data_IF_775111785593
#
_entry.id   IF_775111785593
#
_cell.length_a   1.000
_cell.length_b   1.000
_cell.length_c   1.000
_cell.angle_alpha   90.00
_cell.angle_beta   90.00
_cell.angle_gamma   90.00
#
_symmetry.space_group_name_H-M   'P 1'
#
loop_
_entity.id
_entity.type
_entity.pdbx_description
1 polymer ?
#
# COMPACT_ATOMS: atom_id res chain seq x y z
N UNK A 1 20.53 -13.22 23.99
CA UNK A 1 21.00 -14.13 23.08
C UNK A 1 22.23 -14.51 23.72
N UNK A 2 22.42 -14.58 24.63
CA UNK A 2 23.54 -15.07 25.49
C UNK A 2 23.08 -15.71 26.28
N UNK A 3 21.67 -16.17 26.67
CA UNK A 3 21.09 -17.03 27.56
C UNK A 3 20.68 -18.08 26.78
N UNK A 4 21.51 -19.57 27.63
CA UNK A 4 21.10 -21.20 27.11
C UNK A 4 19.28 -21.15 26.85
N UNK A 5 18.96 -20.74 27.66
CA UNK A 5 17.46 -21.46 27.34
C UNK A 5 16.76 -19.94 26.52
N UNK A 6 17.39 -19.35 25.49
CA UNK A 6 16.84 -18.32 24.16
C UNK A 6 16.79 -19.00 23.02
N UNK A 7 17.00 -20.07 22.83
CA UNK A 7 17.00 -21.01 21.64
C UNK A 7 15.60 -21.97 21.98
N UNK A 8 15.43 -21.97 23.20
CA UNK A 8 14.21 -23.04 23.60
C UNK A 8 13.11 -23.18 22.99
N UNK A 9 12.29 -21.64 22.56
CA UNK A 9 11.61 -20.90 22.13
C UNK A 9 12.24 -20.51 20.75
N UNK A 10 11.97 -21.42 19.31
CA UNK A 10 12.23 -20.98 18.01
C UNK A 10 11.54 -19.77 18.00
N UNK A 11 10.66 -19.31 18.29
CA UNK A 11 9.53 -18.06 17.58
C UNK A 11 9.82 -17.14 18.55
N UNK A 12 9.92 -17.74 19.66
CA UNK A 12 10.45 -16.24 20.68
C UNK A 12 11.28 -15.33 20.20
N UNK A 13 12.71 -16.39 20.00
CA UNK A 13 13.70 -16.04 19.80
C UNK A 13 13.90 -15.37 18.13
N UNK A 14 13.22 -15.75 17.32
CA UNK A 14 13.53 -15.50 15.93
C UNK A 14 12.93 -13.80 15.72
N UNK A 15 11.49 -13.57 16.89
CA UNK A 15 10.91 -12.10 16.95
C UNK A 15 12.15 -10.81 17.84
N UNK A 16 12.77 -12.05 18.88
CA UNK A 16 13.93 -10.95 19.28
C UNK A 16 15.02 -10.85 18.29
N UNK A 17 15.59 -11.52 17.74
CA UNK A 17 16.40 -11.75 16.54
C UNK A 17 16.35 -10.50 15.58
N UNK A 18 14.62 -10.67 15.22
CA UNK A 18 14.20 -10.19 13.97
C UNK A 18 14.08 -8.28 14.65
N UNK A 19 13.47 -7.96 15.86
CA UNK A 19 13.70 -6.80 16.38
C UNK A 19 15.22 -6.30 16.49
N UNK A 20 16.13 -6.63 17.22
CA UNK A 20 17.39 -6.34 17.39
C UNK A 20 18.03 -6.17 16.03
N UNK A 21 17.65 -7.00 14.74
CA UNK A 21 18.17 -6.61 13.53
C UNK A 21 17.60 -5.36 12.98
N UNK A 22 16.25 -5.26 13.30
CA UNK A 22 15.98 -3.98 12.57
C UNK A 22 16.27 -2.73 13.93
N UNK A 23 16.34 -3.07 14.83
CA UNK A 23 16.98 -1.63 15.95
C UNK A 23 18.23 -1.51 15.13
N UNK A 24 19.71 -2.55 14.75
CA UNK A 24 20.60 -2.66 14.43
C UNK A 24 20.53 -1.74 13.39
N UNK A 25 19.85 -1.95 12.14
CA UNK A 25 19.76 -1.75 10.85
C UNK A 25 19.44 -0.06 10.86
N UNK A 26 18.67 0.63 11.71
CA UNK A 26 17.87 2.04 12.11
C UNK A 26 19.70 2.77 12.58
N UNK A 27 20.15 1.91 13.46
CA UNK A 27 21.67 2.39 13.95
C UNK A 27 22.78 2.48 13.24
N UNK A 28 22.57 1.69 12.50
CA UNK A 28 23.88 1.87 11.18
C UNK A 28 23.58 2.33 9.90
N UNK A 29 21.84 2.98 9.29
CA UNK A 29 21.62 4.14 8.79
C UNK A 29 22.08 5.36 9.07
N UNK A 30 21.84 5.26 10.68
CA UNK A 30 21.83 7.20 11.08
C UNK A 30 23.43 7.04 11.05
N UNK A 31 24.17 5.96 11.48
CA UNK A 31 25.82 6.16 11.54
C UNK A 31 26.24 6.44 10.04
N UNK A 32 25.72 5.95 9.30
CA UNK A 32 25.98 6.11 7.95
C UNK A 32 25.67 7.52 7.72
N UNK A 33 24.32 8.36 7.54
CA UNK A 33 23.95 9.11 7.41
C UNK A 33 25.32 10.21 7.86
N UNK A 34 25.37 9.75 9.47
CA UNK A 34 26.32 10.83 10.08
C UNK A 34 27.69 10.93 9.28
N UNK A 35 28.37 9.87 8.59
CA UNK A 35 29.83 9.63 7.89
C UNK A 35 29.56 10.87 6.79
N UNK A 36 28.54 10.31 5.50
CA UNK A 36 28.18 11.48 4.65
C UNK A 36 27.84 12.43 4.99
N UNK A 37 27.26 13.19 6.41
CA UNK A 37 27.25 14.40 6.38
C UNK A 37 28.93 15.31 6.98
N UNK A 38 29.40 14.25 7.62
CA UNK A 38 30.95 14.73 8.46
C UNK A 38 32.08 15.14 6.97
N UNK A 39 31.90 13.78 5.90
CA UNK A 39 32.33 14.35 4.34
C UNK A 39 31.98 15.65 3.93
N UNK A 40 30.65 15.60 3.76
CA UNK A 40 30.12 16.78 3.25
C UNK A 40 30.40 18.48 3.89
N UNK A 41 30.23 18.08 5.10
CA UNK A 41 31.34 19.76 5.94
C UNK A 41 32.80 19.30 5.72
N UNK A 42 33.51 18.38 5.45
CA UNK A 42 34.66 18.99 5.22
C UNK A 42 35.21 19.10 4.01
N UNK A 43 34.41 18.34 2.92
CA UNK A 43 34.84 19.08 1.82
C UNK A 43 34.18 21.10 1.70
N UNK A 44 33.13 21.25 2.30
CA UNK A 44 32.74 22.76 2.64
C UNK A 44 33.51 23.46 3.37
N UNK A 45 34.34 22.77 4.13
CA UNK A 45 35.00 23.33 4.90
C UNK A 45 36.69 23.77 3.87
N UNK A 46 36.92 22.76 2.71
CA UNK A 46 38.30 22.96 2.10
C UNK A 46 37.74 24.12 0.97
N UNK A 47 36.62 24.10 0.41
CA UNK A 47 36.06 24.85 -0.63
C UNK A 47 36.29 26.12 0.03
N UNK A 48 35.36 26.72 1.01
CA UNK A 48 35.40 28.11 1.84
C UNK A 48 36.76 28.14 2.32
N UNK A 49 38.55 27.50 2.41
CA UNK A 49 39.36 28.05 2.71
C UNK A 49 40.22 28.15 1.69
N UNK A 50 40.39 27.28 0.87
CA UNK A 50 41.12 27.04 -0.54
C UNK A 50 40.69 27.63 -1.47
N UNK A 51 39.58 28.44 -1.62
CA UNK A 51 38.50 28.75 -2.77
C UNK A 51 38.83 28.02 -3.95
N UNK A 52 38.87 27.04 -3.91
CA UNK A 52 38.68 25.89 -4.96
C UNK A 52 37.25 25.45 -5.58
N UNK A 53 37.10 26.26 -6.95
CA UNK A 53 36.21 26.18 -7.70
C UNK A 53 35.99 24.41 -7.75
N UNK A 54 36.96 23.71 -7.85
CA UNK A 54 37.11 22.34 -8.48
C UNK A 54 36.11 20.98 -7.58
N UNK A 55 36.01 21.88 -6.53
CA UNK A 55 35.28 20.79 -5.12
C UNK A 55 33.58 21.10 -5.55
N UNK A 56 33.24 22.07 -5.89
CA UNK A 56 31.81 23.04 -5.71
C UNK A 56 31.19 21.52 -6.43
N UNK A 57 31.45 21.32 -7.43
CA UNK A 57 30.50 19.89 -7.86
C UNK A 57 30.26 18.78 -6.90
N UNK A 58 31.35 18.24 -6.63
CA UNK A 58 31.57 17.24 -5.29
C UNK A 58 30.67 17.66 -4.59
N UNK A 59 31.07 19.06 -3.36
CA UNK A 59 29.85 19.24 -2.90
C UNK A 59 28.50 19.55 -3.26
N UNK A 60 28.19 20.03 -4.10
CA UNK A 60 26.48 19.82 -4.48
C UNK A 60 26.31 19.03 -4.66
N UNK A 61 26.51 17.66 -5.50
CA UNK A 61 26.28 15.61 -5.59
C UNK A 61 26.44 15.88 -4.01
N UNK A 62 26.95 15.74 -2.77
CA UNK A 62 27.01 15.28 -1.79
C UNK A 62 26.12 16.01 -0.89
N UNK A 63 26.17 17.44 -1.19
CA UNK A 63 24.48 17.79 -0.55
C UNK A 63 23.16 17.30 -0.45
N UNK A 64 23.14 16.93 -2.30
CA UNK A 64 22.12 15.97 -2.65
C UNK A 64 21.62 14.92 -2.01
N UNK A 65 22.95 14.34 -2.31
CA UNK A 65 22.55 12.68 -1.72
C UNK A 65 22.34 12.55 -0.24
N UNK A 66 23.05 13.77 0.42
CA UNK A 66 22.69 13.52 2.03
C UNK A 66 21.55 14.12 2.12
N UNK A 67 20.98 15.29 1.36
CA UNK A 67 19.12 15.70 1.87
C UNK A 67 18.46 14.63 1.33
N UNK A 68 18.42 13.71 0.34
CA UNK A 68 17.95 12.67 -0.07
C UNK A 68 18.15 11.11 0.80
N UNK A 69 19.24 11.14 1.37
CA UNK A 69 19.47 9.53 2.30
C UNK A 69 18.77 10.38 3.58
N UNK A 70 18.72 11.76 4.23
CA UNK A 70 17.85 11.76 5.31
C UNK A 70 16.41 11.54 5.01
N UNK A 71 16.09 12.42 4.05
CA UNK A 71 14.34 12.28 3.77
C UNK A 71 13.92 10.66 3.74
N UNK A 72 14.54 9.73 3.50
CA UNK A 72 14.36 8.64 3.29
C UNK A 72 14.77 8.01 5.18
N UNK A 73 15.51 8.50 5.63
CA UNK A 73 15.59 7.86 6.98
C UNK A 73 14.45 8.38 7.45
N UNK A 74 14.24 9.80 7.30
CA UNK A 74 12.60 10.58 8.12
C UNK A 74 11.50 9.73 8.00
N UNK A 75 11.59 9.32 6.44
CA UNK A 75 10.50 8.26 6.16
C UNK A 75 10.27 6.90 7.11
N UNK A 76 11.54 6.49 7.45
CA UNK A 76 11.34 5.13 8.11
C UNK A 76 10.96 5.46 9.31
N UNK A 77 11.60 6.57 9.86
CA UNK A 77 11.19 7.23 11.36
C UNK A 77 9.46 7.25 11.47
N UNK A 78 8.87 7.50 10.41
CA UNK A 78 7.54 7.70 10.66
C UNK A 78 7.03 6.94 10.59
N UNK A 79 7.11 5.65 9.65
CA UNK A 79 6.51 4.19 10.07
C UNK A 79 7.31 3.47 11.05
N UNK A 80 6.43 3.98 12.25
CA UNK A 80 6.44 3.21 13.41
C UNK A 80 5.34 2.40 14.44
N UNK A 81 4.34 2.59 13.57
CA UNK A 81 3.20 2.06 13.89
C UNK A 81 3.49 0.26 14.24
N UNK A 82 2.60 -0.44 14.85
CA UNK A 82 2.89 -1.24 14.87
C UNK A 82 3.04 -2.61 13.75
N UNK A 83 1.94 -2.43 12.42
CA UNK A 83 1.97 -2.78 11.42
C UNK A 83 2.42 -2.12 10.14
N UNK A 84 3.33 -0.92 10.15
CA UNK A 84 3.83 -0.45 9.41
C UNK A 84 4.75 -1.58 8.53
N UNK A 85 5.88 -2.27 9.03
CA UNK A 85 6.62 -2.91 8.55
C UNK A 85 6.30 -4.49 7.83
N UNK A 86 4.88 -4.64 8.34
CA UNK A 86 4.31 -5.73 7.29
C UNK A 86 4.14 -5.41 5.63
N UNK A 87 3.92 -6.22 4.92
CA UNK A 87 3.52 -6.25 3.74
C UNK A 87 1.68 -5.78 3.94
N UNK A 88 1.51 -4.97 2.44
CA UNK A 88 0.56 -4.92 2.42
C UNK A 88 -0.90 -5.57 1.46
N UNK A 89 -1.79 -5.64 1.58
CA UNK A 89 -2.80 -6.47 1.03
C UNK A 89 -3.61 -4.81 0.26
N UNK A 90 -4.01 -5.22 -0.74
CA UNK A 90 -4.14 -3.55 -1.66
C UNK A 90 -5.45 -4.01 -2.48
N UNK A 91 -6.58 -3.49 -1.52
CA UNK A 91 -8.06 -3.59 -2.86
C UNK A 91 -8.33 -2.49 -3.73
N UNK A 92 -8.87 -2.94 -5.12
CA UNK A 92 -9.62 -1.99 -5.50
C UNK A 92 -11.32 -2.66 -5.90
N UNK A 93 -12.33 -1.80 -5.83
CA UNK A 93 -13.51 -1.76 -5.99
C UNK A 93 -13.80 -0.36 -7.28
N UNK A 94 -14.11 -0.85 -7.98
CA UNK A 94 -14.89 0.22 -8.82
C UNK A 94 -16.15 0.73 -8.83
N UNK A 95 -16.45 2.14 -8.30
CA UNK A 95 -17.38 2.70 -8.06
C UNK A 95 -18.76 2.74 -9.02
N UNK A 96 -19.36 3.40 -8.48
CA UNK A 96 -20.36 3.99 -9.75
C UNK A 96 -19.79 4.25 -10.94
N UNK A 97 -20.05 4.04 -12.47
CA UNK A 97 -19.21 4.08 -13.13
C UNK A 97 -19.40 3.43 -14.50
N UNK A 98 -19.83 1.88 -13.85
CA UNK A 98 -19.84 1.63 -14.96
C UNK A 98 -18.46 0.96 -15.83
N UNK A 99 -18.48 0.52 -16.98
CA UNK A 99 -17.49 0.38 -17.74
C UNK A 99 -16.07 1.46 -17.55
N UNK A 100 -16.03 2.52 -17.52
CA UNK A 100 -15.11 3.69 -16.73
C UNK A 100 -15.01 3.59 -15.84
N UNK A 101 -15.33 2.84 -14.66
CA UNK A 101 -14.53 3.01 -13.63
C UNK A 101 -13.96 1.44 -13.23
N UNK A 102 -13.99 0.73 -14.05
CA UNK A 102 -13.54 -0.50 -13.89
C UNK A 102 -12.27 -0.41 -15.30
N UNK A 103 -12.25 -0.03 -16.08
CA UNK A 103 -10.98 0.89 -16.62
C UNK A 103 -10.24 1.64 -15.85
N UNK A 104 -10.76 2.69 -14.74
CA UNK A 104 -9.93 3.49 -13.86
C UNK A 104 -9.34 2.05 -12.66
N UNK A 105 -9.86 1.52 -12.45
CA UNK A 105 -9.45 1.04 -11.47
C UNK A 105 -8.46 -0.12 -12.44
N UNK A 106 -8.22 -0.63 -13.63
CA UNK A 106 -7.01 -1.08 -14.35
C UNK A 106 -5.85 -0.14 -14.02
N UNK A 107 -6.24 1.11 -14.24
CA UNK A 107 -5.53 2.57 -14.21
C UNK A 107 -4.39 2.33 -13.22
N UNK A 108 -5.26 2.34 -12.53
CA UNK A 108 -4.78 2.37 -10.43
C UNK A 108 -3.75 1.20 -10.46
N UNK A 109 -4.41 0.27 -10.57
CA UNK A 109 -3.99 -1.25 -10.39
C UNK A 109 -2.41 -1.50 -11.44
N UNK A 110 -2.34 -0.63 -12.26
CA UNK A 110 -1.18 -0.48 -13.44
C UNK A 110 0.04 0.61 -12.26
N UNK A 111 -0.79 1.40 -12.21
CA UNK A 111 0.17 2.50 -11.25
C UNK A 111 0.98 2.11 -9.82
N UNK A 112 -0.26 1.22 -9.04
CA UNK A 112 0.55 0.57 -7.95
C UNK A 112 1.44 0.06 -8.15
N UNK A 113 1.18 -1.89 -9.03
CA UNK A 113 2.13 -2.56 -9.34
C UNK A 113 3.78 -1.44 -10.06
N UNK A 114 3.50 -0.83 -10.74
CA UNK A 114 4.89 0.27 -11.14
C UNK A 114 5.41 0.72 -9.94
N UNK A 115 4.76 1.35 -9.27
CA UNK A 115 5.49 2.26 -8.03
C UNK A 115 5.93 0.80 -7.09
N UNK A 116 5.72 -0.01 -7.07
CA UNK A 116 5.54 -1.07 -5.82
C UNK A 116 6.96 -2.02 -6.75
N UNK A 117 7.08 -2.05 -7.96
CA UNK A 117 8.01 -2.75 -8.96
C UNK A 117 9.19 -1.56 -8.54
N UNK A 118 9.37 -0.50 -8.64
CA UNK A 118 10.12 0.93 -8.37
C UNK A 118 11.37 0.76 -6.80
N UNK A 119 9.68 0.60 -6.26
CA UNK A 119 10.59 -0.09 -4.64
C UNK A 119 10.98 -1.29 -4.24
N UNK A 120 11.26 -2.37 -5.44
CA UNK A 120 11.77 -3.26 -5.27
C UNK A 120 10.71 -4.32 -4.51
N UNK A 121 9.53 -3.64 -4.43
CA UNK A 121 8.73 -4.56 -4.10
C UNK A 121 8.44 -6.00 -4.69
N UNK A 122 7.56 -7.29 -4.25
CA UNK A 122 6.82 -8.22 -4.70
C UNK A 122 5.51 -8.02 -5.19
N UNK A 123 5.09 -7.77 -6.44
CA UNK A 123 3.37 -8.18 -6.43
C UNK A 123 2.72 -9.26 -7.14
N UNK A 124 2.06 -10.02 -5.96
CA UNK A 124 1.22 -10.45 -6.22
C UNK A 124 -0.15 -10.42 -6.54
N UNK A 125 -1.08 -11.26 -7.05
CA UNK A 125 -2.04 -11.22 -7.94
C UNK A 125 -2.83 -11.95 -6.76
N UNK A 126 -3.95 -11.85 -5.59
CA UNK A 126 -4.88 -13.13 -4.77
C UNK A 126 -5.75 -13.30 -5.53
N UNK A 127 -6.88 -12.26 -6.42
CA UNK A 127 -7.98 -12.31 -6.97
C UNK A 127 -7.83 -11.44 -8.04
N UNK A 128 -8.74 -11.69 -9.24
CA UNK A 128 -8.52 -10.98 -10.27
C UNK A 128 -10.23 -10.98 -11.01
N UNK A 129 -10.57 -9.92 -10.80
CA UNK A 129 -12.35 -10.32 -11.41
C UNK A 129 -12.25 -9.30 -12.79
N UNK A 130 -12.20 -9.56 -13.88
CA UNK A 130 -12.32 -9.15 -14.98
C UNK A 130 -13.90 -8.25 -15.38
N UNK A 131 -13.77 -7.11 -15.66
CA UNK A 131 -14.38 -5.99 -15.94
C UNK A 131 -15.56 -7.11 -17.78
N UNK A 132 -16.51 -6.86 -17.75
CA UNK A 132 -17.09 -7.50 -18.90
C UNK A 132 -16.62 -7.08 -20.04
N UNK A 133 -16.87 -6.09 -20.33
CA UNK A 133 -16.06 -4.75 -21.73
C UNK A 133 -14.57 -4.80 -21.55
N UNK A 134 -14.63 -4.15 -20.47
CA UNK A 134 -12.88 -3.66 -20.15
C UNK A 134 -12.49 -3.03 -18.60
N UNK A 135 -11.32 -3.09 -18.15
CA UNK A 135 -11.35 -3.07 -17.16
C UNK A 135 -11.50 -4.09 -15.98
N UNK A 136 -11.39 -4.10 -14.39
CA UNK A 136 -11.57 -4.87 -13.44
C UNK A 136 -12.88 -4.30 -12.86
N UNK A 137 -13.30 -5.48 -12.45
CA UNK A 137 -14.98 -5.35 -11.48
C UNK A 137 -13.89 -5.39 -9.69
N UNK A 138 -12.92 -6.23 -9.92
CA UNK A 138 -12.21 -6.24 -8.82
C UNK A 138 -10.63 -7.00 -8.72
N UNK A 139 -10.24 -6.02 -7.96
CA UNK A 139 -8.42 -6.79 -7.97
C UNK A 139 -8.17 -7.09 -6.43
N UNK A 140 -7.54 -7.75 -6.09
CA UNK A 140 -6.57 -7.88 -4.95
C UNK A 140 -5.23 -8.23 -5.00
N UNK A 141 -4.39 -7.19 -4.50
CA UNK A 141 -3.07 -7.78 -4.38
C UNK A 141 -2.34 -8.25 -3.06
N UNK A 142 -1.23 -8.65 -2.88
CA UNK A 142 -0.57 -8.46 -1.92
C UNK A 142 0.86 -8.41 -2.34
N UNK A 143 0.94 -6.98 -1.64
CA UNK A 143 2.72 -6.22 -2.12
C UNK A 143 3.61 -6.58 -1.16
N UNK A 144 4.64 -7.22 -1.14
CA UNK A 144 5.30 -7.81 -0.33
C UNK A 144 7.05 -7.13 -0.34
N UNK A 145 7.27 -6.44 0.87
CA UNK A 145 8.41 -5.70 0.78
C UNK A 145 8.24 -5.41 2.55
N UNK A 146 9.47 -4.81 2.62
CA UNK A 146 9.67 -3.92 3.99
C UNK A 146 8.78 -2.45 4.52
N UNK A 147 7.87 -2.04 4.76
CA UNK A 147 6.99 -0.94 5.10
C UNK A 147 5.82 -0.95 3.84
N UNK A 148 5.64 -1.94 2.96
CA UNK A 148 4.72 -2.36 1.98
C UNK A 148 3.31 -1.14 2.88
N UNK A 149 3.04 -1.68 4.00
CA UNK A 149 1.61 -1.31 4.51
C UNK A 149 1.76 0.06 5.30
N UNK A 150 2.96 0.30 5.51
CA UNK A 150 3.65 1.53 6.12
C UNK A 150 2.64 3.09 5.06
N UNK A 151 3.66 2.40 3.69
CA UNK A 151 3.51 3.60 2.83
C UNK A 151 2.32 3.20 2.11
N UNK A 152 1.68 2.43 1.85
CA UNK A 152 0.24 2.12 1.36
C UNK A 152 -1.21 2.51 2.02
N UNK A 153 -0.62 2.84 3.41
CA UNK A 153 -2.16 3.04 3.77
C UNK A 153 -2.14 4.65 3.62
N UNK A 154 -1.28 5.26 2.74
CA UNK A 154 -1.16 6.34 2.46
C UNK A 154 -2.66 6.81 1.42
N UNK A 155 -2.52 5.27 0.64
CA UNK A 155 -3.63 5.60 -0.70
C UNK A 155 -5.04 5.12 0.00
N UNK A 156 -5.38 4.50 0.97
CA UNK A 156 -6.48 4.46 1.13
C UNK A 156 -7.64 5.27 0.77
N UNK A 157 -8.66 5.09 0.27
CA UNK A 157 -9.37 6.19 0.36
C UNK A 157 -10.37 6.01 -0.97
N UNK A 158 -10.80 6.92 -1.58
CA UNK A 158 -11.27 7.02 -2.64
C UNK A 158 -10.56 7.96 -4.33
N UNK A 159 -10.17 7.31 -5.11
CA UNK A 159 -9.32 8.07 -5.89
C UNK A 159 -10.38 8.29 -7.21
N UNK A 160 -10.55 9.84 -7.71
CA UNK A 160 -11.52 10.01 -8.38
C UNK A 160 -10.89 10.69 -9.77
N UNK A 161 -11.35 10.02 -11.12
CA UNK A 161 -10.59 10.19 -12.33
C UNK A 161 -12.09 11.27 -12.85
N UNK A 162 -11.08 12.07 -13.80
CA UNK A 162 -11.75 13.58 -15.01
C UNK A 162 -10.85 13.45 -16.48
N UNK A 163 -11.62 12.72 -17.18
CA UNK A 163 -11.47 12.69 -18.16
C UNK A 163 -12.17 12.40 -19.46
N UNK A 164 -11.80 13.06 -20.74
CA UNK A 164 -12.72 12.33 -21.90
C UNK A 164 -12.79 10.52 -21.93
N UNK A 165 -13.74 10.27 -22.04
CA UNK A 165 -14.24 8.94 -22.10
C UNK A 165 -13.66 7.79 -23.12
N UNK A 166 -12.78 7.06 -23.08
CA UNK A 166 -12.68 6.77 -24.45
C UNK A 166 -14.20 5.46 -24.86
N UNK A 167 -15.00 5.45 -24.30
CA UNK A 167 -15.96 4.12 -24.24
C UNK A 167 -17.29 5.24 -24.42
N UNK A 168 -17.26 6.79 -24.49
CA UNK A 168 -18.18 7.55 -25.24
C UNK A 168 -17.88 8.48 -26.44
N UNK A 169 -19.06 7.92 -27.38
CA UNK A 169 -18.77 8.11 -28.83
C UNK A 169 -18.56 9.59 -28.94
N UNK A 170 -19.64 10.18 -27.76
CA UNK A 170 -19.74 11.39 -27.89
C UNK A 170 -18.43 12.30 -27.67
N UNK A 171 -17.96 11.59 -26.70
CA UNK A 171 -16.10 12.42 -26.25
C UNK A 171 -16.80 13.53 -25.41
N UNK A 172 -17.51 13.09 -24.29
CA UNK A 172 -17.86 14.05 -23.44
C UNK A 172 -16.70 13.25 -22.15
N UNK A 173 -16.72 14.49 -21.59
CA UNK A 173 -16.27 14.39 -20.28
C UNK A 173 -16.49 13.57 -19.03
N UNK A 174 -15.84 12.49 -18.32
CA UNK A 174 -16.51 11.84 -17.36
C UNK A 174 -16.15 11.92 -16.23
N UNK A 175 -16.61 11.50 -15.26
CA UNK A 175 -15.98 11.16 -13.57
C UNK A 175 -16.30 9.64 -13.16
N UNK A 176 -15.26 9.59 -12.62
CA UNK A 176 -15.40 7.66 -12.26
C UNK A 176 -14.69 7.73 -11.27
N UNK A 177 -14.88 6.73 -9.61
CA UNK A 177 -14.60 6.84 -8.86
C UNK A 177 -14.01 5.51 -8.71
N UNK A 178 -12.73 4.91 -7.97
CA UNK A 178 -12.42 3.68 -7.32
C UNK A 178 -11.98 3.87 -5.89
N UNK A 179 -12.45 3.00 -5.26
CA UNK A 179 -12.09 2.35 -3.47
C UNK A 179 -10.69 1.66 -3.52
N UNK A 180 -10.13 2.39 -3.21
CA UNK A 180 -8.68 1.79 -2.26
C UNK A 180 -9.19 1.12 -1.57
N UNK A 181 -9.14 0.15 -0.97
CA UNK A 181 -8.55 -0.36 0.39
C UNK A 181 -7.38 -0.89 0.76
N UNK A 182 -6.15 -0.69 1.81
CA UNK A 182 -5.43 -0.97 2.28
C UNK A 182 -5.42 -1.54 3.80
N UNK A 183 -4.38 -2.81 3.43
CA UNK A 183 -4.73 -4.23 4.99
C UNK A 183 -3.17 -4.26 4.90
N UNK A 184 -2.88 -4.52 6.34
CA UNK A 184 -1.80 -5.34 6.91
C UNK A 184 -1.73 -6.65 6.46
N UNK A 185 -0.63 -7.23 6.09
CA UNK A 185 -0.59 -8.45 5.99
C UNK A 185 -0.18 -8.98 7.35
N UNK A 186 -1.05 -10.16 8.11
CA UNK A 186 -0.78 -10.41 9.05
C UNK A 186 -0.04 -12.11 9.50
N UNK A 187 0.62 -11.64 10.17
CA UNK A 187 1.46 -13.44 10.09
C UNK A 187 0.32 -14.18 11.22
N UNK A 188 0.73 -15.56 11.28
CA UNK A 188 -0.62 -16.23 12.16
C UNK A 188 -0.27 -15.89 13.48
N UNK A 189 0.72 -15.45 13.67
CA UNK A 189 0.60 -15.42 15.78
C UNK A 189 0.07 -13.93 16.44
N UNK A 190 -0.70 -13.54 15.24
CA UNK A 190 -2.10 -12.11 15.75
C UNK A 190 -2.92 -12.98 16.29
N UNK A 191 -3.39 -12.45 17.74
CA UNK A 191 -4.08 -13.39 18.50
C UNK A 191 -5.76 -12.67 18.19
N UNK A 192 -6.28 -12.88 16.98
CA UNK A 192 -7.94 -13.31 16.09
C UNK A 192 -7.69 -14.61 16.30
N UNK A 193 -8.17 -15.53 17.24
CA UNK A 193 -9.37 -16.17 17.23
C UNK A 193 -10.24 -16.69 16.59
N UNK A 194 -10.25 -16.88 15.05
CA UNK A 194 -11.38 -17.15 14.45
C UNK A 194 -11.79 -18.52 14.51
N UNK A 195 -13.17 -18.63 15.20
CA UNK A 195 -13.90 -20.04 15.20
C UNK A 195 -14.52 -20.63 13.68
N UNK A 196 -13.92 -21.70 13.75
CA UNK A 196 -14.23 -22.60 12.74
C UNK A 196 -15.61 -22.21 12.11
N UNK A 197 -16.49 -22.33 13.35
CA UNK A 197 -17.67 -22.58 13.27
C UNK A 197 -18.75 -21.56 12.46
N UNK A 198 -18.03 -20.13 12.56
CA UNK A 198 -18.49 -18.74 12.06
C UNK A 198 -17.92 -18.99 11.09
N UNK A 199 -17.58 -19.35 9.97
CA UNK A 199 -17.45 -19.63 8.40
C UNK A 199 -17.96 -20.43 8.16
N UNK A 200 -18.60 -19.85 6.73
CA UNK A 200 -19.18 -20.41 5.83
C UNK A 200 -18.19 -21.04 4.25
N UNK A 201 -17.57 -21.70 4.14
CA UNK A 201 -16.67 -21.83 3.53
C UNK A 201 -17.51 -22.63 1.88
N UNK A 202 -17.32 -21.47 1.06
CA UNK A 202 -17.49 -22.15 -0.31
C UNK A 202 -16.80 -22.09 -1.51
N UNK A 203 -16.37 -23.52 -2.64
CA UNK A 203 -15.30 -23.63 -3.77
C UNK A 203 -16.41 -23.17 -4.75
N UNK A 204 -15.92 -22.51 -5.80
CA UNK A 204 -16.60 -22.56 -6.71
C UNK A 204 -15.33 -22.61 -8.07
N UNK A 205 -15.46 -22.79 -9.46
CA UNK A 205 -14.84 -22.51 -10.08
C UNK A 205 -13.89 -21.29 -10.60
N UNK A 206 -12.81 -21.10 -10.62
CA UNK A 206 -12.18 -19.88 -10.68
C UNK A 206 -12.59 -19.34 -12.18
N UNK A 207 -13.06 -17.74 -12.32
CA UNK A 207 -13.38 -17.01 -13.43
C UNK A 207 -11.90 -16.82 -13.93
N UNK A 208 -11.22 -17.02 -15.05
CA UNK A 208 -10.35 -16.64 -16.23
C UNK A 208 -9.72 -16.78 -17.34
N UNK A 209 -9.23 -16.28 -17.95
CA UNK A 209 -8.71 -16.53 -19.22
C UNK A 209 -7.21 -17.97 -18.70
N UNK A 210 -8.36 -18.86 -18.83
CA UNK A 210 -6.91 -20.48 -18.79
C UNK A 210 -7.35 -21.52 -19.37
N UNK A 211 -6.51 -22.42 -19.46
CA UNK A 211 -6.87 -23.85 -20.11
C UNK A 211 -7.70 -24.61 -19.48
N UNK A 212 -8.05 -25.70 -20.39
CA UNK A 212 -9.29 -26.64 -19.75
C UNK A 212 -8.75 -27.13 -18.19
N UNK A 213 -8.06 -27.24 -17.53
CA UNK A 213 -7.63 -27.31 -16.19
C UNK A 213 -8.59 -26.24 -15.32
N UNK A 214 -8.81 -24.84 -15.88
CA UNK A 214 -9.28 -23.38 -14.87
C UNK A 214 -10.96 -24.11 -14.76
N UNK A 215 -11.10 -24.56 -16.30
CA UNK A 215 -12.93 -24.41 -16.36
C UNK A 215 -13.55 -25.83 -15.26
N UNK A 216 -12.58 -27.04 -15.05
CA UNK A 216 -13.12 -28.66 -14.53
C UNK A 216 -12.98 -28.62 -13.20
N UNK A 217 -11.59 -27.87 -12.10
CA UNK A 217 -12.17 -27.58 -11.25
C UNK A 217 -12.29 -26.80 -9.74
N UNK A 218 -13.11 -26.76 -9.07
CA UNK A 218 -13.32 -25.89 -8.19
C UNK A 218 -12.27 -25.54 -7.34
N UNK A 219 -11.11 -24.93 -7.63
CA UNK A 219 -10.08 -24.32 -7.15
C UNK A 219 -10.09 -23.16 -6.27
N UNK A 220 -11.36 -22.25 -6.96
CA UNK A 220 -11.73 -20.60 -6.31
C UNK A 220 -11.92 -21.32 -4.61
N UNK A 221 -11.79 -20.33 -3.25
CA UNK A 221 -12.28 -20.37 -2.32
C UNK A 221 -13.04 -18.93 -2.12
N UNK A 222 -13.98 -19.02 -1.75
CA UNK A 222 -14.91 -17.92 -0.86
C UNK A 222 -14.99 -18.20 0.28
N UNK A 223 -14.52 -17.36 1.51
CA UNK A 223 -14.75 -17.45 3.23
C UNK A 223 -15.84 -16.44 3.42
N UNK A 224 -16.79 -17.02 4.04
CA UNK A 224 -17.67 -15.61 4.61
C UNK A 224 -17.62 -16.28 5.91
N UNK A 225 -17.39 -14.82 6.60
CA UNK A 225 -17.45 -14.79 8.51
C UNK A 225 -18.39 -14.56 8.53
N UNK A 226 -19.37 -15.45 9.25
CA UNK A 226 -20.79 -14.89 9.89
C UNK A 226 -21.23 -13.79 10.17
N UNK A 227 -20.58 -13.68 11.63
CA UNK A 227 -20.72 -12.63 12.15
C UNK A 227 -20.61 -11.25 12.05
N UNK A 228 -19.85 -11.04 11.29
CA UNK A 228 -19.17 -9.58 10.95
C UNK A 228 -19.68 -9.96 9.14
N UNK A 229 -20.18 -11.01 8.58
CA UNK A 229 -20.69 -10.44 7.07
C UNK A 229 -19.19 -10.17 6.05
N UNK A 230 -18.09 -10.42 6.35
CA UNK A 230 -16.57 -9.94 6.13
C UNK A 230 -16.48 -11.40 4.97
N UNK A 231 -16.78 -11.15 3.84
CA UNK A 231 -16.10 -11.86 3.04
C UNK A 231 -15.00 -11.36 1.59
N UNK A 232 -14.18 -12.95 1.73
CA UNK A 232 -12.80 -12.81 1.07
C UNK A 232 -13.22 -13.65 0.19
N UNK A 233 -12.02 -13.94 -1.26
CA UNK A 233 -12.71 -14.38 -2.41
C UNK A 233 -10.75 -15.19 -2.71
N UNK A 234 -10.32 -16.02 -2.65
CA UNK A 234 -9.14 -16.20 -3.88
C UNK A 234 -9.32 -17.59 -4.50
N UNK A 235 -8.55 -17.19 -5.45
CA UNK A 235 -8.07 -17.77 -6.83
C UNK A 235 -6.83 -18.04 -7.49
N UNK A 236 -5.73 -17.44 -6.96
CA UNK A 236 -4.56 -17.42 -7.40
C UNK A 236 -3.58 -18.66 -7.52
N UNK A 237 -4.10 -19.89 -6.82
CA UNK A 237 -3.60 -21.18 -7.31
C UNK A 237 -4.83 -21.55 -7.69
N UNK A 238 -3.71 -22.77 -8.41
CA UNK A 238 -4.53 -24.54 -8.60
C UNK A 238 -4.78 -25.19 -7.95
N UNK A 239 -4.47 -24.74 -6.50
CA UNK A 239 -4.57 -25.49 -5.15
C UNK A 239 -5.75 -25.23 -4.38
N UNK A 240 -6.65 -25.46 -4.27
CA UNK A 240 -7.50 -25.30 -3.02
C UNK A 240 -7.22 -25.24 -1.93
N UNK A 241 -6.21 -25.80 -1.37
CA UNK A 241 -5.75 -25.82 0.09
C UNK A 241 -4.96 -24.45 0.38
N UNK A 242 -3.87 -24.36 -0.83
CA UNK A 242 -3.25 -22.68 -0.98
C UNK A 242 -4.55 -21.34 -0.87
N UNK A 243 -5.20 -21.83 -1.89
CA UNK A 243 -6.35 -20.79 -1.72
C UNK A 243 -6.97 -20.37 -0.61
N UNK A 244 -7.18 -21.54 0.23
CA UNK A 244 -8.15 -21.65 1.72
C UNK A 244 -6.96 -20.69 2.65
N UNK A 245 -5.76 -21.32 2.47
CA UNK A 245 -4.95 -20.53 3.07
C UNK A 245 -4.78 -19.33 3.62
N UNK A 246 -4.77 -18.68 2.17
CA UNK A 246 -4.55 -17.52 1.37
C UNK A 246 -5.78 -16.53 1.80
N UNK A 247 -7.14 -17.16 1.64
CA UNK A 247 -8.47 -16.77 1.74
C UNK A 247 -8.56 -16.22 3.18
N UNK A 248 -7.70 -17.17 4.30
CA UNK A 248 -7.91 -17.20 6.07
C UNK A 248 -7.37 -16.00 6.50
N UNK A 249 -5.88 -15.50 5.20
CA UNK A 249 -4.76 -14.79 5.77
C UNK A 249 -5.80 -13.68 5.75
N UNK A 250 -6.35 -13.34 4.30
CA UNK A 250 -6.85 -11.91 4.05
C UNK A 250 -8.12 -11.83 4.56
N UNK A 251 -8.88 -12.83 5.40
CA UNK A 251 -9.76 -12.79 6.18
C UNK A 251 -9.60 -12.30 8.07
N UNK A 252 -8.33 -12.92 7.99
CA UNK A 252 -7.67 -12.26 9.63
C UNK A 252 -7.30 -10.66 9.23
N UNK A 253 -6.57 -10.16 8.16
CA UNK A 253 -6.39 -8.75 7.70
C UNK A 253 -8.12 -7.71 7.93
N UNK A 254 -8.71 -8.67 7.31
CA UNK A 254 -9.59 -7.84 6.89
C UNK A 254 -10.44 -7.63 8.82
N UNK A 255 -10.99 -8.62 9.31
CA UNK A 255 -11.11 -8.88 10.89
C UNK A 255 -10.58 -7.70 11.72
N UNK A 256 -9.21 -7.98 11.75
CA UNK A 256 -8.18 -6.91 12.28
C UNK A 256 -8.55 -5.40 12.18
N UNK A 257 -8.62 -5.07 10.99
CA UNK A 257 -9.44 -4.06 10.12
C UNK A 257 -10.54 -3.44 10.88
N UNK A 258 -11.37 -4.48 11.05
CA UNK A 258 -12.72 -3.66 11.67
C UNK A 258 -12.82 -3.95 13.27
N UNK A 259 -11.79 -4.18 13.65
CA UNK A 259 -11.81 -4.51 14.89
C UNK A 259 -11.23 -2.60 15.46
N UNK A 260 -10.08 -2.62 14.91
CA UNK A 260 -9.49 -0.89 14.94
C UNK A 260 -10.42 0.03 14.77
N UNK A 261 -11.23 -0.25 13.59
CA UNK A 261 -12.33 0.66 13.43
C UNK A 261 -13.00 0.86 14.30
N UNK A 262 -13.66 -0.38 14.72
CA UNK A 262 -14.07 -0.54 16.17
C UNK A 262 -14.16 0.35 16.97
N UNK A 263 -12.88 0.16 18.03
CA UNK A 263 -11.92 0.96 18.41
C UNK A 263 -12.11 2.53 18.13
N UNK A 264 -11.70 3.15 17.38
CA UNK A 264 -11.42 4.24 16.71
C UNK A 264 -13.13 5.08 16.74
N UNK A 265 -13.85 4.08 16.33
CA UNK A 265 -15.34 4.87 16.70
C UNK A 265 -16.04 4.63 18.03
N UNK A 266 -15.34 4.00 19.05
CA UNK A 266 -15.96 3.77 20.35
C UNK A 266 -15.18 5.61 20.77
N UNK A 267 -13.77 5.62 20.24
CA UNK A 267 -12.65 7.08 21.02
C UNK A 267 -13.56 7.75 20.45
N UNK A 268 -14.04 8.09 18.86
CA UNK A 268 -14.55 9.30 17.95
C UNK A 268 -16.39 9.65 18.72
N UNK A 269 -16.30 8.47 18.94
CA UNK A 269 -18.01 8.63 19.98
C UNK A 269 -17.82 9.38 21.15
N UNK A 270 -16.89 8.97 21.47
CA UNK A 270 -16.17 9.75 23.20
C UNK A 270 -15.78 11.46 22.61
N UNK A 271 -15.69 11.77 21.89
CA UNK A 271 -15.06 12.89 21.18
C UNK A 271 -16.18 13.69 21.06
N UNK A 272 -17.03 13.18 20.46
CA UNK A 272 -18.51 13.67 19.90
C UNK A 272 -18.24 14.27 18.48
N UNK A 273 -19.40 14.08 17.52
CA UNK A 273 -19.87 14.62 15.95
C UNK A 273 -18.49 14.08 14.76
N UNK A 274 -18.24 13.29 14.13
CA UNK A 274 -18.13 13.58 13.16
C UNK A 274 -19.14 13.10 11.98
N UNK A 275 -18.99 13.94 10.94
CA UNK A 275 -19.80 14.31 9.96
C UNK A 275 -19.85 13.21 9.09
N UNK A 276 -20.98 12.50 8.39
CA UNK A 276 -21.47 12.08 7.83
C UNK A 276 -20.45 11.62 6.38
N UNK A 277 -19.98 10.41 6.63
CA UNK A 277 -19.25 10.06 5.04
C UNK A 277 -20.21 9.89 3.56
N UNK A 278 -20.21 11.79 3.00
CA UNK A 278 -20.81 12.30 2.36
C UNK A 278 -19.73 12.75 1.39
N UNK A 279 -19.81 12.66 -0.37
CA UNK A 279 -19.19 13.75 -1.30
C UNK A 279 -17.77 14.51 -1.05
N UNK A 280 -17.41 13.97 0.04
CA UNK A 280 -16.14 14.28 0.30
C UNK A 280 -14.99 13.72 1.03
N UNK A 281 -15.06 12.07 0.98
CA UNK A 281 -14.35 11.54 1.23
C UNK A 281 -12.84 11.08 0.09
N UNK A 282 -13.10 12.34 -0.65
CA UNK A 282 -12.00 11.73 -2.16
C UNK A 282 -10.74 11.62 -1.28
N UNK A 283 -9.59 11.07 -1.27
CA UNK A 283 -8.34 11.45 -1.11
C UNK A 283 -7.47 12.43 -2.11
N UNK A 284 -7.90 11.66 -3.12
CA UNK A 284 -6.85 12.05 -4.64
C UNK A 284 -8.04 12.31 -5.80
N UNK A 285 -7.88 13.57 -6.95
CA UNK A 285 -8.54 13.51 -8.13
C UNK A 285 -7.43 13.78 -9.12
N UNK A 286 -7.64 13.27 -10.25
CA UNK A 286 -6.64 12.56 -11.05
C UNK A 286 -7.69 13.00 -12.29
N UNK A 287 -6.83 14.62 -12.34
CA UNK A 287 -7.54 15.19 -13.60
C UNK A 287 -7.03 14.76 -15.06
N UNK A 288 -7.47 15.16 -16.38
CA UNK A 288 -6.40 14.67 -17.67
C UNK A 288 -6.79 15.69 -18.47
N UNK A 289 -8.39 16.18 -18.09
CA UNK A 289 -9.19 17.15 -19.27
C UNK A 289 -10.00 17.97 -18.21
N UNK A 290 -10.30 19.63 -18.45
CA UNK A 290 -9.33 19.93 -19.56
C UNK A 290 -7.16 20.49 -19.33
N UNK A 291 -7.17 19.91 -18.29
CA UNK A 291 -5.63 20.45 -18.09
C UNK A 291 -5.44 19.22 -17.40
N UNK A 292 -4.54 19.15 -17.31
CA UNK A 292 -3.27 17.55 -16.72
C UNK A 292 -3.31 17.78 -14.91
N UNK A 293 -3.30 17.70 -13.89
CA UNK A 293 -3.21 17.87 -12.83
C UNK A 293 -3.82 16.28 -11.82
N UNK A 294 -3.15 15.94 -10.80
CA UNK A 294 -3.27 15.52 -9.58
C UNK A 294 -3.05 15.85 -8.42
N UNK A 295 -3.84 15.50 -7.56
CA UNK A 295 -4.00 16.79 -6.28
C UNK A 295 -4.52 15.85 -5.39
N UNK A 296 -4.16 15.62 -4.31
CA UNK A 296 -4.05 15.01 -2.77
C UNK A 296 -4.73 16.35 -2.33
N UNK A 297 -6.38 15.67 -1.93
CA UNK A 297 -7.25 16.71 -0.42
C UNK A 297 -6.86 16.58 0.22
N UNK A 298 -6.06 15.64 1.27
CA UNK A 298 -5.81 15.77 2.32
C UNK A 298 -4.54 16.71 2.85
N UNK A 299 -3.17 16.71 1.76
CA UNK A 299 -2.24 17.70 2.05
C UNK A 299 -2.06 18.67 1.15
N UNK A 300 -2.80 18.61 0.45
CA UNK A 300 -2.77 19.75 -0.66
C UNK A 300 -1.86 20.02 -1.59
N UNK A 301 -0.65 18.59 -1.66
CA UNK A 301 0.26 18.56 -2.59
C UNK A 301 -0.16 17.81 -3.97
N UNK A 302 0.14 18.15 -4.96
CA UNK A 302 -0.04 18.29 -6.52
C UNK A 302 1.16 18.18 -7.24
N UNK A 303 0.68 17.49 -8.26
CA UNK A 303 1.76 17.34 -9.82
C UNK A 303 0.98 17.67 -11.05
N UNK A 304 1.42 17.97 -11.77
CA UNK A 304 1.21 18.63 -13.13
C UNK A 304 1.25 17.37 -14.42
N UNK A 305 2.36 16.50 -13.69
CA UNK A 305 3.33 15.69 -14.78
C UNK A 305 2.25 14.09 -14.19
N UNK A 306 0.75 14.07 -14.71
CA UNK A 306 0.08 12.95 -15.12
C UNK A 306 0.54 11.83 -15.23
N UNK A 307 0.87 11.78 -16.18
CA UNK A 307 1.75 10.12 -16.65
C UNK A 307 2.63 10.06 -15.77
N UNK A 308 3.73 10.33 -15.12
CA UNK A 308 4.59 10.18 -14.09
C UNK A 308 3.96 9.29 -12.85
N UNK A 309 2.45 10.59 -12.51
CA UNK A 309 1.78 9.69 -11.48
C UNK A 309 1.68 8.09 -11.76
N UNK A 310 0.59 8.25 -13.18
CA UNK A 310 -0.18 6.70 -13.74
C UNK A 310 1.33 5.80 -14.20
N UNK A 311 2.60 6.05 -14.09
CA UNK A 311 3.66 5.42 -14.37
C UNK A 311 4.61 4.95 -12.95
N UNK A 312 3.85 5.33 -11.69
CA UNK A 312 4.19 5.13 -10.40
C UNK A 312 4.88 5.87 -9.67
N UNK A 313 4.89 7.33 -9.95
CA UNK A 313 5.51 8.09 -9.57
C UNK A 313 4.87 8.67 -7.81
N UNK A 314 4.54 8.00 -7.07
CA UNK A 314 3.87 8.42 -5.75
C UNK A 314 4.45 8.87 -4.84
N UNK A 315 5.83 8.46 -4.52
CA UNK A 315 6.32 9.07 -3.29
C UNK A 315 5.73 10.39 -2.79
N UNK A 316 5.98 11.55 -3.58
CA UNK A 316 5.81 12.74 -3.02
C UNK A 316 3.99 12.79 -2.68
N UNK A 317 3.38 11.67 -3.09
CA UNK A 317 1.66 12.17 -2.32
C UNK A 317 1.89 11.23 -0.96
N UNK A 318 2.76 9.83 -0.73
CA UNK A 318 2.90 9.26 0.57
C UNK A 318 3.81 9.87 1.15
N UNK A 319 4.58 10.57 0.86
CA UNK A 319 5.41 11.36 1.93
C UNK A 319 4.88 13.05 2.24
N UNK A 320 3.96 13.65 1.43
CA UNK A 320 3.52 14.81 1.82
C UNK A 320 2.28 14.25 3.57
N UNK A 321 1.60 12.66 2.86
CA UNK A 321 0.77 11.98 3.90
C UNK A 321 1.28 12.01 4.97
N UNK A 322 2.38 11.35 4.91
CA UNK A 322 2.98 10.53 6.38
C UNK A 322 3.41 12.09 7.01
N UNK A 323 3.86 12.50 6.50
CA UNK A 323 4.65 13.94 6.96
C UNK A 323 3.30 14.82 7.81
N UNK A 324 2.19 14.76 7.28
CA UNK A 324 1.13 15.48 7.86
C UNK A 324 0.42 14.87 8.83
N UNK A 325 0.89 13.22 9.38
CA UNK A 325 0.23 13.01 10.16
C UNK A 325 1.10 13.24 11.62
N UNK A 326 2.10 13.69 11.34
CA UNK A 326 3.09 14.02 12.53
C UNK A 326 2.32 15.17 13.22
N UNK A 327 1.46 16.01 12.54
CA UNK A 327 0.95 17.43 13.31
C UNK A 327 -0.19 16.77 14.19
#
# INVERSE_FOLDING_TARGET
>A
MSDPEFWNDQDAAQTVINEANAIKEMVNTYKELQEVYDDVEVTYELVKEEDDESLLDELQSGVKQLSKDLNEYELQLLLSEPYDKNNAILELHPGAGGTESQDWASMLLRMYTRWSERKGFKVETMDYLPGDEAGVKSVTLLIKGHNAYGYLKAEKGVHRLVRISPFDSSGRRHTSFVSCEVMPELNDDVDITINTEDLKIDTYRASGAGGQHINTTDSAVRITHTPTNTVVTCQSERSQIKNREQAMKMLKAKLYQLRIEEQQQELDEIRGEQKEIGWGSQIRSYVFHPYSMVKDHRTSFESGNTNAVMDGELDGFIDAYLRSMMK
#
